data_IF_987697391073
#
_entry.id   IF_987697391073
#
_cell.length_a   1.000
_cell.length_b   1.000
_cell.length_c   1.000
_cell.angle_alpha   90.00
_cell.angle_beta   90.00
_cell.angle_gamma   90.00
#
_symmetry.space_group_name_H-M   'P 1'
#
loop_
_entity.id
_entity.type
_entity.pdbx_description
1 polymer ?
#
# COMPACT_ATOMS: atom_id res chain seq x y z
N UNK A 1 11.15 -18.23 12.47
CA UNK A 1 11.06 -17.13 11.56
C UNK A 1 12.52 -16.48 11.10
N UNK A 2 12.89 -16.35 11.22
CA UNK A 2 14.30 -15.89 10.42
C UNK A 2 14.14 -16.26 8.89
N UNK A 3 14.46 -17.62 8.34
CA UNK A 3 13.90 -18.32 6.93
C UNK A 3 12.67 -17.62 6.51
N UNK A 4 10.79 -16.92 7.21
CA UNK A 4 10.01 -16.70 6.99
C UNK A 4 10.51 -14.74 6.50
N UNK A 5 10.91 -14.63 7.54
CA UNK A 5 11.54 -12.53 7.10
C UNK A 5 12.53 -12.34 6.14
N UNK A 6 13.22 -13.62 5.72
CA UNK A 6 14.10 -14.21 4.90
C UNK A 6 13.47 -13.70 3.22
N UNK A 7 12.77 -14.15 3.41
CA UNK A 7 11.86 -14.69 2.13
C UNK A 7 11.02 -13.40 1.75
N UNK A 8 10.18 -12.99 2.81
CA UNK A 8 9.37 -11.49 3.00
C UNK A 8 10.59 -10.54 2.30
N UNK A 9 11.91 -10.53 3.07
CA UNK A 9 12.64 -9.66 2.30
C UNK A 9 12.94 -9.75 0.74
N UNK A 10 13.27 -10.92 -0.05
CA UNK A 10 13.54 -11.14 -0.97
C UNK A 10 12.55 -10.62 -2.22
N UNK A 11 11.06 -11.20 -1.43
CA UNK A 11 9.96 -10.60 -2.65
C UNK A 11 9.98 -9.39 -2.61
N UNK A 12 10.28 -8.65 -1.41
CA UNK A 12 10.21 -7.43 -1.18
C UNK A 12 11.24 -6.36 -2.08
N UNK A 13 12.26 -6.87 -1.82
CA UNK A 13 13.28 -6.28 -2.54
C UNK A 13 13.24 -6.82 -4.19
N UNK A 14 13.26 -7.47 -5.14
CA UNK A 14 12.86 -8.18 -5.84
C UNK A 14 11.44 -7.49 -6.57
N UNK A 15 10.55 -7.04 -5.97
CA UNK A 15 9.49 -6.31 -6.78
C UNK A 15 10.14 -4.67 -6.51
N UNK A 16 11.11 -4.03 -5.89
CA UNK A 16 11.35 -3.11 -5.40
C UNK A 16 12.65 -2.64 -7.07
N UNK A 17 13.23 -3.99 -6.92
CA UNK A 17 14.24 -4.38 -8.54
C UNK A 17 13.39 -4.05 -9.84
N UNK A 18 12.41 -4.69 -9.85
CA UNK A 18 11.49 -4.27 -11.58
C UNK A 18 10.70 -3.43 -11.30
N UNK A 19 10.65 -2.66 -9.99
CA UNK A 19 9.70 -0.56 -10.28
C UNK A 19 11.05 -0.27 -10.08
N UNK A 20 12.22 -0.01 -10.07
CA UNK A 20 13.54 0.21 -10.65
C UNK A 20 13.88 0.27 -12.14
N UNK A 21 13.59 -1.06 -12.95
CA UNK A 21 13.75 -1.19 -14.43
C UNK A 21 12.89 -0.57 -15.06
N UNK A 22 11.35 -0.41 -14.57
CA UNK A 22 10.45 0.16 -15.21
C UNK A 22 10.37 1.65 -15.72
N UNK A 23 11.32 2.29 -14.21
CA UNK A 23 11.49 3.63 -14.31
C UNK A 23 12.77 4.33 -15.70
N UNK A 24 13.98 2.83 -15.29
CA UNK A 24 14.89 2.86 -16.04
C UNK A 24 14.94 2.21 -18.05
N UNK A 25 14.27 1.58 -18.50
CA UNK A 25 13.49 1.21 -19.85
C UNK A 25 12.64 2.29 -19.88
N UNK A 26 11.84 2.74 -18.81
CA UNK A 26 10.53 3.64 -19.39
C UNK A 26 10.85 4.97 -20.07
N UNK A 27 11.96 5.38 -19.55
CA UNK A 27 13.05 6.74 -19.85
C UNK A 27 12.97 7.11 -21.95
N UNK A 28 12.78 5.91 -22.51
CA UNK A 28 12.69 5.63 -23.96
C UNK A 28 11.79 6.81 -25.01
N UNK A 29 10.88 6.71 -24.15
CA UNK A 29 9.30 7.57 -24.30
C UNK A 29 9.04 8.70 -24.12
N UNK A 30 9.20 9.58 -24.96
CA UNK A 30 9.26 11.30 -24.36
C UNK A 30 7.56 11.82 -24.18
N UNK A 31 6.57 10.38 -23.57
CA UNK A 31 5.40 10.81 -23.24
C UNK A 31 5.60 11.38 -21.71
N UNK A 32 4.83 12.46 -21.58
CA UNK A 32 4.47 12.94 -20.24
C UNK A 32 3.83 11.71 -19.30
N UNK A 33 3.16 11.26 -19.73
CA UNK A 33 2.01 10.77 -18.94
C UNK A 33 2.48 9.23 -18.95
N UNK A 34 3.18 8.75 -19.61
CA UNK A 34 4.60 7.39 -19.24
C UNK A 34 5.20 7.35 -18.32
N UNK A 35 5.87 8.36 -17.63
CA UNK A 35 7.16 9.13 -17.02
C UNK A 35 5.99 9.25 -15.57
N UNK A 36 4.74 9.91 -15.55
CA UNK A 36 3.94 9.90 -14.39
C UNK A 36 3.68 8.48 -13.89
N UNK A 37 3.29 7.72 -14.85
CA UNK A 37 2.93 6.47 -14.66
C UNK A 37 3.51 5.64 -13.97
N UNK A 38 5.42 5.49 -14.71
CA UNK A 38 6.47 5.11 -13.97
C UNK A 38 6.81 4.95 -12.75
N UNK A 39 6.42 6.53 -12.59
CA UNK A 39 7.24 7.63 -11.65
C UNK A 39 6.01 6.72 -10.23
N UNK A 40 4.65 7.02 -10.54
CA UNK A 40 4.19 6.23 -9.18
C UNK A 40 4.06 5.05 -9.32
N UNK A 41 4.38 3.97 -9.98
CA UNK A 41 4.46 2.64 -9.56
C UNK A 41 5.90 2.35 -8.78
N UNK A 42 6.91 3.07 -9.24
CA UNK A 42 8.18 2.99 -8.23
C UNK A 42 7.85 3.49 -6.80
N UNK A 43 7.33 4.78 -7.31
CA UNK A 43 6.87 5.37 -5.82
C UNK A 43 6.24 4.44 -4.80
N UNK A 44 5.11 4.03 -4.97
CA UNK A 44 4.27 2.74 -4.11
C UNK A 44 5.11 1.81 -3.98
N UNK A 45 5.90 1.14 -4.96
CA UNK A 45 7.05 -0.14 -4.70
C UNK A 45 7.79 0.32 -3.58
N UNK A 46 8.62 1.13 -3.80
CA UNK A 46 9.84 2.04 -2.90
C UNK A 46 8.76 1.98 -1.47
N UNK A 47 7.69 2.95 -0.97
CA UNK A 47 7.24 2.91 0.00
C UNK A 47 6.71 1.74 0.88
N UNK A 48 6.49 0.23 -0.20
CA UNK A 48 6.25 -0.46 0.26
C UNK A 48 7.38 -1.30 0.93
N UNK A 49 8.55 -1.40 -0.18
CA UNK A 49 9.81 -1.80 0.46
C UNK A 49 10.25 -0.94 2.15
N UNK A 50 10.06 0.12 2.06
CA UNK A 50 10.73 0.91 3.43
C UNK A 50 10.02 0.05 4.99
N UNK A 51 8.51 0.22 4.31
CA UNK A 51 7.55 -0.43 5.44
C UNK A 51 7.90 -1.93 5.76
N UNK A 52 8.22 -2.80 4.89
CA UNK A 52 8.98 -4.51 4.78
C UNK A 52 10.00 -4.09 5.82
N UNK A 53 11.03 -3.10 5.41
CA UNK A 53 12.27 -3.53 6.14
C UNK A 53 11.85 -2.95 7.07
N UNK A 54 11.25 -2.18 7.88
CA UNK A 54 10.97 -1.32 9.37
C UNK A 54 10.61 -2.83 9.95
N UNK A 55 8.84 -3.20 9.12
CA UNK A 55 8.51 -4.27 9.95
C UNK A 55 9.37 -5.87 10.54
N UNK A 56 10.62 -6.03 9.57
CA UNK A 56 11.65 -6.80 9.90
C UNK A 56 12.29 -6.80 10.85
N UNK A 57 12.89 -5.41 11.22
CA UNK A 57 13.57 -4.57 12.19
C UNK A 57 12.88 -4.82 13.61
N UNK A 58 11.34 -4.63 13.44
CA UNK A 58 10.70 -4.37 14.99
C UNK A 58 10.23 -6.31 14.98
N UNK A 59 10.15 -7.02 13.86
CA UNK A 59 10.21 -8.71 14.95
C UNK A 59 11.61 -8.79 15.09
N UNK A 60 12.49 -8.22 15.31
CA UNK A 60 13.45 -8.46 15.86
C UNK A 60 14.46 -7.21 17.12
N UNK A 61 14.12 -6.36 17.28
CA UNK A 61 14.37 -5.65 17.77
C UNK A 61 14.39 -4.66 19.16
N UNK A 62 13.06 -4.90 19.88
CA UNK A 62 12.87 -4.22 20.90
C UNK A 62 12.95 -5.14 22.16
N UNK A 63 13.39 -5.18 23.35
CA UNK A 63 13.79 -5.54 24.69
C UNK A 63 12.66 -5.22 26.05
N UNK A 64 12.55 -5.58 26.73
CA UNK A 64 12.06 -5.94 27.93
C UNK A 64 13.42 -4.70 29.02
N UNK A 65 12.66 -4.72 30.11
CA UNK A 65 13.08 -4.18 31.07
C UNK A 65 14.32 -5.29 32.05
N UNK A 66 14.16 -6.27 31.59
CA UNK A 66 14.81 -7.94 31.88
C UNK A 66 15.87 -7.78 30.55
N UNK A 67 16.11 -7.49 29.57
CA UNK A 67 16.68 -7.83 28.32
C UNK A 67 15.95 -8.78 27.41
N UNK A 68 14.75 -9.70 27.36
CA UNK A 68 14.49 -9.88 26.73
C UNK A 68 13.72 -9.67 26.12
N UNK A 69 13.61 -9.69 24.57
CA UNK A 69 12.98 -9.17 22.97
C UNK A 69 11.70 -9.82 23.19
N UNK A 70 10.98 -8.01 23.15
CA UNK A 70 9.60 -8.01 23.18
C UNK A 70 9.46 -7.96 21.64
N UNK A 71 7.57 -7.72 21.17
CA UNK A 71 7.29 -7.61 19.92
C UNK A 71 6.27 -6.31 20.26
N UNK A 72 6.49 -5.40 19.65
CA UNK A 72 5.78 -4.22 19.38
C UNK A 72 4.19 -4.16 18.68
N UNK A 73 3.36 -5.10 18.92
CA UNK A 73 2.57 -5.58 18.03
C UNK A 73 1.60 -4.51 17.34
N UNK A 74 1.11 -3.56 18.29
CA UNK A 74 0.65 -2.24 17.60
C UNK A 74 1.40 -1.80 16.59
N UNK A 75 2.24 -1.23 16.59
CA UNK A 75 3.26 -0.91 15.49
C UNK A 75 3.64 -1.56 14.12
N UNK A 76 3.55 -2.80 14.33
CA UNK A 76 3.78 -3.81 13.33
C UNK A 76 2.69 -3.93 12.62
N UNK A 77 1.21 -4.47 13.49
CA UNK A 77 -0.33 -4.06 12.91
C UNK A 77 -0.53 -2.72 12.34
N UNK A 78 -0.22 -1.54 12.61
CA UNK A 78 -0.20 -0.11 11.47
C UNK A 78 0.69 -0.31 10.73
N UNK A 79 1.62 -0.96 10.47
CA UNK A 79 2.53 -1.39 9.23
C UNK A 79 2.37 -2.08 8.28
N UNK A 80 1.74 -3.80 8.64
CA UNK A 80 1.21 -4.47 8.29
C UNK A 80 -0.18 -3.78 6.95
N UNK A 81 -1.06 -3.45 8.17
CA UNK A 81 -2.03 -2.67 7.40
C UNK A 81 -1.74 -1.50 6.20
N UNK A 82 -0.75 -0.85 6.46
CA UNK A 82 -0.15 -0.08 5.26
C UNK A 82 0.59 -0.94 4.22
N UNK A 83 0.93 -1.66 4.69
CA UNK A 83 1.42 -2.44 3.22
C UNK A 83 0.36 -2.72 2.65
N UNK A 84 -1.24 -3.73 3.10
CA UNK A 84 -2.24 -4.09 2.30
C UNK A 84 -2.51 -3.00 1.62
N UNK A 85 -2.83 -1.37 2.18
CA UNK A 85 -3.34 -0.45 1.79
C UNK A 85 -2.47 -0.06 0.10
N UNK A 86 -0.89 -0.01 0.68
CA UNK A 86 -0.09 0.14 -0.23
C UNK A 86 -0.22 -0.56 -1.67
N UNK A 87 -0.56 -1.90 -1.43
CA UNK A 87 -0.89 -2.66 -2.63
C UNK A 87 -1.96 -2.67 -2.99
N UNK A 88 -3.43 -2.34 -2.31
CA UNK A 88 -4.90 -2.17 -3.20
C UNK A 88 -4.89 -0.63 -3.73
N UNK A 89 -3.92 0.06 -3.21
CA UNK A 89 -3.79 1.37 -4.34
C UNK A 89 -2.90 0.95 -5.72
N UNK A 90 -1.94 0.14 -5.45
CA UNK A 90 -1.32 -0.14 -6.94
C UNK A 90 -2.52 -0.99 -7.67
N UNK A 91 -3.49 -1.54 -6.97
CA UNK A 91 -4.19 -2.90 -7.53
C UNK A 91 -5.06 -1.94 -8.21
N UNK A 92 -5.71 -1.03 -7.62
CA UNK A 92 -6.96 -0.56 -8.05
C UNK A 92 -6.50 0.49 -9.37
N UNK A 93 -5.62 1.08 -9.58
CA UNK A 93 -4.26 1.93 -10.49
C UNK A 93 -4.34 1.40 -11.34
N UNK A 94 -3.58 0.05 -11.34
CA UNK A 94 -3.27 -0.77 -12.54
C UNK A 94 -3.95 -2.12 -13.07
N UNK A 95 -4.23 -2.64 -11.92
CA UNK A 95 -5.29 -3.92 -12.33
C UNK A 95 -6.56 -4.44 -11.93
N UNK A 96 -6.86 -3.49 -11.26
CA UNK A 96 -8.53 -3.51 -11.24
C UNK A 96 -9.88 -3.11 -12.03
N UNK A 97 -9.03 -2.01 -12.73
CA UNK A 97 -9.70 -1.62 -13.84
C UNK A 97 -9.59 -2.68 -15.25
N UNK A 98 -9.04 -3.29 -15.25
CA UNK A 98 -8.71 -4.35 -16.40
C UNK A 98 -8.14 -3.58 -17.76
N UNK A 99 -9.09 -4.28 -18.82
CA UNK A 99 -8.35 -3.33 -20.04
C UNK A 99 -9.57 -1.87 -20.03
N UNK A 100 -9.97 -1.41 -19.56
CA UNK A 100 -11.20 -0.12 -19.26
C UNK A 100 -10.00 0.83 -19.08
N UNK A 101 -9.30 1.12 -20.24
CA UNK A 101 -8.38 2.50 -20.01
C UNK A 101 -8.82 3.59 -19.53
N UNK A 102 -10.69 4.04 -19.90
CA UNK A 102 -10.89 5.19 -19.45
C UNK A 102 -11.31 5.52 -17.71
N UNK A 103 -11.77 4.24 -17.18
CA UNK A 103 -11.88 4.11 -16.29
C UNK A 103 -10.66 4.15 -15.18
N UNK A 104 -9.57 3.55 -15.37
CA UNK A 104 -8.53 3.63 -15.39
C UNK A 104 -7.77 5.17 -14.70
N UNK A 105 -8.13 5.87 -16.33
CA UNK A 105 -7.83 7.26 -16.03
C UNK A 105 -8.47 8.02 -15.19
N UNK A 106 -9.65 7.74 -15.16
CA UNK A 106 -10.47 8.60 -14.16
C UNK A 106 -10.17 8.21 -12.57
N UNK A 107 -9.63 6.88 -12.24
CA UNK A 107 -8.64 6.83 -10.88
C UNK A 107 -7.82 7.13 -10.94
N UNK A 108 -7.02 7.18 -11.85
CA UNK A 108 -5.66 8.66 -11.84
C UNK A 108 -5.80 9.55 -11.21
N UNK A 109 -6.78 10.23 -12.25
CA UNK A 109 -7.13 11.44 -11.81
C UNK A 109 -7.65 11.37 -10.08
N UNK A 110 -8.74 10.97 -10.13
CA UNK A 110 -8.58 10.90 -8.54
C UNK A 110 -7.80 10.70 -7.64
N UNK A 111 -6.79 10.29 -7.86
CA UNK A 111 -5.48 9.94 -6.98
C UNK A 111 -4.77 11.15 -6.97
N UNK A 112 -4.87 11.51 -7.73
CA UNK A 112 -3.75 12.61 -8.31
C UNK A 112 -4.49 14.00 -7.26
N UNK A 113 -6.07 13.77 -7.48
CA UNK A 113 -6.37 15.23 -7.09
C UNK A 113 -6.65 14.99 -5.25
N UNK A 114 -6.99 13.69 -4.86
CA UNK A 114 -6.33 14.00 -3.60
C UNK A 114 -5.30 13.87 -3.41
N UNK A 115 -3.58 14.09 -3.72
CA UNK A 115 -3.13 13.97 -3.61
C UNK A 115 -2.58 15.53 -3.43
N UNK A 116 -3.16 16.28 -4.10
CA UNK A 116 -3.29 17.61 -4.55
C UNK A 116 -3.73 18.45 -3.78
N UNK A 117 -5.10 18.18 -3.25
CA UNK A 117 -5.86 18.42 -2.34
C UNK A 117 -5.47 18.35 -0.71
N UNK A 118 -4.64 17.36 -0.79
CA UNK A 118 -3.53 16.66 0.60
C UNK A 118 -2.22 17.87 0.98
N UNK A 119 -1.80 17.83 -0.48
CA UNK A 119 -0.54 18.65 -0.09
C UNK A 119 -0.92 20.46 -0.11
N UNK A 120 -1.58 20.69 -0.64
CA UNK A 120 -2.77 22.00 -0.01
C UNK A 120 -2.52 22.02 1.52
N UNK A 121 -3.75 21.30 1.46
CA UNK A 121 -3.40 21.34 3.22
C UNK A 121 -2.55 21.11 4.01
N UNK A 122 -1.75 20.71 4.15
CA UNK A 122 -0.13 20.35 4.56
C UNK A 122 0.97 21.15 4.64
N UNK A 123 0.84 21.95 2.81
CA UNK A 123 2.00 22.73 2.67
C UNK A 123 1.58 23.61 3.32
N UNK A 124 0.73 24.53 4.00
CA UNK A 124 0.84 25.32 4.54
C UNK A 124 1.37 25.35 5.94
N UNK A 125 1.76 24.13 6.45
CA UNK A 125 2.76 23.86 7.51
C UNK A 125 3.87 23.69 7.56
N UNK A 126 4.09 23.59 6.39
CA UNK A 126 5.77 22.99 6.05
C UNK A 126 6.67 24.47 5.80
N UNK A 127 6.02 25.66 6.08
CA UNK A 127 6.65 26.76 5.54
C UNK A 127 7.61 27.32 6.34
N UNK A 128 7.82 26.95 7.45
CA UNK A 128 9.45 27.05 7.92
C UNK A 128 10.56 26.28 6.96
N UNK A 129 10.92 25.56 5.82
CA UNK A 129 11.39 25.05 5.44
C UNK A 129 12.31 26.57 4.38
N UNK A 130 13.19 26.70 4.43
CA UNK A 130 13.97 27.56 3.22
C UNK A 130 14.24 27.06 1.78
N UNK A 131 13.43 26.30 1.35
CA UNK A 131 13.65 25.80 -0.02
C UNK A 131 12.22 25.71 -0.46
N UNK A 132 10.92 26.66 -0.36
CA UNK A 132 10.13 25.86 -1.32
C UNK A 132 9.63 26.54 -2.95
N UNK A 133 9.79 25.54 -3.36
CA UNK A 133 8.73 25.73 -4.79
C UNK A 133 7.39 25.30 -4.23
N UNK A 134 6.84 25.46 -3.40
CA UNK A 134 5.39 25.68 -3.39
C UNK A 134 4.42 26.87 -3.88
N UNK A 135 3.99 26.31 -5.07
CA UNK A 135 3.45 27.09 -5.30
C UNK A 135 2.04 27.37 -5.14
N UNK A 136 0.92 27.63 -4.21
CA UNK A 136 -0.70 27.25 -4.20
C UNK A 136 -1.19 27.72 -5.46
N UNK A 137 -0.97 28.60 -5.84
CA UNK A 137 -1.49 29.51 -7.61
C UNK A 137 -1.46 27.71 -8.32
N UNK A 138 -0.23 27.57 -9.14
CA UNK A 138 0.46 26.51 -9.67
C UNK A 138 -0.95 25.17 -9.16
N UNK A 139 -0.60 24.65 -7.92
CA UNK A 139 -1.68 23.81 -7.50
C UNK A 139 -3.38 23.83 -7.44
N UNK A 140 -3.66 25.14 -7.63
CA UNK A 140 -5.31 25.21 -7.81
C UNK A 140 -5.53 25.18 -9.03
N UNK A 141 -4.69 25.49 -9.72
CA UNK A 141 -4.95 24.83 -11.17
C UNK A 141 -5.17 23.84 -11.34
N UNK A 142 -4.22 22.87 -11.15
CA UNK A 142 -4.11 21.94 -11.50
C UNK A 142 -5.34 20.92 -10.59
N UNK A 143 -6.01 21.41 -9.27
CA UNK A 143 -6.59 20.91 -9.00
C UNK A 143 -8.59 21.23 -10.17
N UNK A 144 -8.21 22.55 -10.52
CA UNK A 144 -9.54 22.73 -11.72
C UNK A 144 -9.07 22.04 -12.69
N UNK A 145 -7.69 21.55 -13.26
CA UNK A 145 -7.83 20.88 -13.93
C UNK A 145 -8.13 19.31 -14.21
N UNK A 146 -7.82 18.63 -13.01
CA UNK A 146 -8.19 17.54 -12.54
C UNK A 146 -10.07 17.14 -12.28
N UNK A 147 -10.34 18.17 -11.59
CA UNK A 147 -11.60 18.27 -11.56
C UNK A 147 -12.73 18.37 -12.73
N UNK A 148 -12.27 19.35 -13.98
CA UNK A 148 -12.56 19.02 -15.38
C UNK A 148 -12.76 17.69 -15.88
N UNK A 149 -11.17 17.16 -15.76
CA UNK A 149 -11.27 15.70 -16.75
C UNK A 149 -11.61 14.81 -15.87
N UNK A 150 -11.87 14.85 -14.76
CA UNK A 150 -12.75 13.80 -13.84
C UNK A 150 -14.26 13.88 -14.08
N UNK A 151 -14.95 15.68 -14.52
CA UNK A 151 -16.49 15.49 -14.56
C UNK A 151 -16.42 15.37 -16.16
N UNK A 152 -15.62 15.69 -17.22
CA UNK A 152 -15.66 15.00 -18.66
C UNK A 152 -15.28 13.71 -18.80
N UNK A 153 -15.40 13.08 -18.10
CA UNK A 153 -14.53 11.46 -17.90
C UNK A 153 -16.13 10.75 -18.26
N UNK A 154 -15.59 10.21 -19.50
CA UNK A 154 -17.44 9.02 -19.71
C UNK A 154 -17.46 8.10 -18.86
N UNK A 155 -16.53 7.80 -18.13
CA UNK A 155 -16.91 6.74 -16.97
C UNK A 155 -17.19 7.15 -15.54
N UNK A 156 -17.46 8.79 -15.01
CA UNK A 156 -18.01 9.59 -14.22
C UNK A 156 -19.03 8.96 -13.27
N UNK A 157 -20.37 8.76 -14.18
CA UNK A 157 -21.34 8.00 -13.51
C UNK A 157 -21.29 6.88 -12.90
N UNK A 158 -20.25 5.96 -13.22
CA UNK A 158 -19.67 4.60 -12.14
C UNK A 158 -19.15 4.73 -11.34
N UNK A 159 -18.77 5.80 -10.97
CA UNK A 159 -18.23 6.06 -9.56
C UNK A 159 -19.40 6.46 -8.45
N UNK A 160 -19.03 5.88 -6.81
CA UNK A 160 -19.74 5.99 -5.95
C UNK A 160 -20.39 7.32 -5.86
N UNK A 161 -21.97 7.58 -5.12
CA UNK A 161 -22.35 8.64 -5.26
C UNK A 161 -21.79 9.60 -4.38
N UNK A 162 -21.00 9.14 -3.14
CA UNK A 162 -20.37 9.62 -2.17
C UNK A 162 -19.31 10.34 -2.64
N UNK A 163 -18.70 9.41 -3.82
CA UNK A 163 -17.28 10.28 -3.94
C UNK A 163 -17.57 11.26 -4.70
N UNK A 164 -18.88 11.19 -5.91
CA UNK A 164 -19.31 12.25 -6.89
C UNK A 164 -19.45 13.37 -6.13
N UNK A 165 -20.39 13.54 -5.01
CA UNK A 165 -20.71 14.71 -4.15
C UNK A 165 -19.33 15.20 -3.41
N UNK A 166 -18.37 14.35 -3.05
CA UNK A 166 -17.21 14.81 -2.81
C UNK A 166 -16.66 15.89 -3.71
N UNK A 167 -15.95 15.38 -5.07
CA UNK A 167 -16.34 16.05 -6.29
C UNK A 167 -17.01 17.55 -6.59
N UNK A 168 -18.27 17.62 -6.39
CA UNK A 168 -19.10 18.26 -6.68
C UNK A 168 -18.79 19.50 -5.61
N UNK A 169 -18.30 19.06 -4.37
CA UNK A 169 -18.54 19.49 -2.96
C UNK A 169 -16.63 20.56 -3.03
N UNK A 170 -15.93 19.92 -3.64
CA UNK A 170 -14.14 20.18 -3.83
C UNK A 170 -14.65 21.42 -4.89
N UNK A 171 -15.82 20.95 -6.09
CA UNK A 171 -15.33 21.81 -7.45
C UNK A 171 -16.07 23.83 -6.87
N UNK A 172 -17.35 23.34 -5.41
CA UNK A 172 -17.63 24.31 -5.00
C UNK A 172 -16.54 25.47 -3.95
N UNK A 173 -15.19 24.46 -3.15
CA UNK A 173 -14.85 24.93 -2.71
C UNK A 173 -15.58 24.82 -1.06
N UNK A 174 -16.73 23.93 -1.21
CA UNK A 174 -17.21 23.87 0.15
C UNK A 174 -16.31 22.58 0.60
N UNK A 175 -15.04 21.80 0.31
CA UNK A 175 -15.00 21.03 0.55
C UNK A 175 -13.13 21.04 -0.13
N UNK A 176 -12.19 20.18 0.80
CA UNK A 176 -10.93 20.75 0.70
C UNK A 176 -9.97 19.32 0.70
N UNK A 177 -10.37 17.93 0.84
CA UNK A 177 -10.08 17.05 0.67
C UNK A 177 -10.51 15.82 0.09
N UNK A 178 -10.57 14.90 -0.54
CA UNK A 178 -10.97 13.71 -1.40
C UNK A 178 -10.68 12.41 -0.58
N UNK A 179 -11.94 11.50 0.02
CA UNK A 179 -11.85 10.44 0.21
C UNK A 179 -12.48 9.48 -0.94
N UNK A 180 -11.62 8.95 -1.87
CA UNK A 180 -12.14 8.16 -3.08
C UNK A 180 -12.05 6.20 -3.48
N UNK A 181 -10.85 6.27 -1.83
CA UNK A 181 -10.65 4.86 -1.77
C UNK A 181 -11.11 4.34 -0.69
N UNK A 182 -11.97 3.38 -0.98
CA UNK A 182 -12.56 2.31 0.45
C UNK A 182 -11.71 1.01 0.36
N UNK A 183 -11.02 0.87 1.26
CA UNK A 183 -10.05 -0.26 0.95
C UNK A 183 -11.11 -1.54 1.25
N UNK A 184 -12.34 -1.01 2.49
CA UNK A 184 -12.54 -2.82 2.29
C UNK A 184 -13.39 -3.22 1.51
N UNK A 185 -14.07 -2.21 0.24
CA UNK A 185 -14.36 -2.83 -1.08
C UNK A 185 -13.22 -3.54 -1.87
N UNK A 186 -12.36 -2.70 -1.70
CA UNK A 186 -11.26 -2.94 -2.81
C UNK A 186 -10.38 -4.37 -2.42
N UNK A 187 -10.00 -5.06 -1.21
CA UNK A 187 -10.22 -6.27 -0.39
C UNK A 187 -11.21 -7.28 -1.07
N UNK A 188 -12.24 -6.62 -1.68
CA UNK A 188 -12.99 -7.86 -1.70
C UNK A 188 -13.18 -7.81 -3.37
N UNK A 189 -12.80 -6.85 -3.84
CA UNK A 189 -12.63 -6.92 -5.44
C UNK A 189 -11.07 -6.97 -5.87
N UNK A 190 -9.84 -7.42 -4.45
CA UNK A 190 -8.68 -8.27 -5.17
C UNK A 190 -8.40 -9.76 -4.84
N UNK A 191 -7.70 -10.22 -6.03
CA UNK A 191 -7.21 -11.65 -5.16
C UNK A 191 -6.86 -12.14 -3.95
N UNK A 192 -6.43 -11.26 -3.39
CA UNK A 192 -6.15 -11.51 -2.07
C UNK A 192 -7.84 -12.13 -1.48
N UNK A 193 -7.57 -13.18 -0.58
CA UNK A 193 -8.60 -13.83 0.04
C UNK A 193 -9.50 -13.00 1.16
N UNK A 194 -10.56 -12.64 0.59
CA UNK A 194 -11.39 -11.63 1.30
C UNK A 194 -11.77 -11.90 2.59
N UNK A 195 -12.06 -12.78 3.25
CA UNK A 195 -12.72 -13.31 4.24
C UNK A 195 -11.39 -12.86 5.67
N UNK A 196 -10.45 -13.66 5.42
CA UNK A 196 -9.42 -13.56 6.21
C UNK A 196 -8.45 -11.96 5.82
N UNK A 197 -8.58 -11.49 4.83
CA UNK A 197 -7.94 -10.15 4.88
C UNK A 197 -8.94 -8.94 5.84
N UNK A 198 -10.20 -8.89 5.20
CA UNK A 198 -10.88 -8.16 5.71
C UNK A 198 -11.45 -8.45 7.12
N UNK A 199 -10.95 -9.43 8.09
CA UNK A 199 -10.99 -9.94 9.47
C UNK A 199 -9.64 -9.09 9.84
N UNK A 200 -8.56 -9.29 9.28
CA UNK A 200 -7.07 -8.78 9.74
C UNK A 200 -7.54 -7.29 9.30
N UNK A 201 -7.82 -6.77 8.36
CA UNK A 201 -7.91 -5.06 8.07
C UNK A 201 -8.74 -4.33 9.53
N UNK A 202 -9.76 -5.03 9.37
CA UNK A 202 -10.34 -4.83 10.29
C UNK A 202 -9.91 -4.10 11.79
N UNK A 203 -8.87 -5.40 12.40
CA UNK A 203 -8.65 -5.68 13.81
C UNK A 203 -7.37 -5.22 13.70
N UNK A 204 -6.51 -4.53 12.67
CA UNK A 204 -4.99 -3.82 12.26
C UNK A 204 -5.70 -2.53 12.45
N UNK A 205 -7.09 -2.32 11.91
CA UNK A 205 -7.70 -1.00 11.61
C UNK A 205 -7.90 -0.42 13.42
N UNK A 206 -8.34 -1.57 13.98
CA UNK A 206 -8.54 -0.82 15.66
C UNK A 206 -7.28 -0.79 16.07
N UNK A 207 -6.46 -1.53 15.93
CA UNK A 207 -4.91 -0.59 16.39
C UNK A 207 -4.98 0.94 15.88
N UNK A 208 -4.68 1.03 14.85
CA UNK A 208 -4.74 2.46 14.38
C UNK A 208 -5.15 3.59 15.13
N UNK A 209 -6.37 3.37 15.02
CA UNK A 209 -7.89 3.87 15.22
C UNK A 209 -8.33 4.00 17.14
N UNK A 210 -7.94 3.30 17.90
CA UNK A 210 -8.20 3.45 19.61
C UNK A 210 -6.95 3.06 20.11
N UNK A 211 -6.72 4.21 20.60
CA UNK A 211 -5.86 3.70 21.70
C UNK A 211 -6.30 3.02 23.19
N UNK A 212 -7.60 2.92 23.11
CA UNK A 212 -7.55 2.17 24.04
C UNK A 212 -7.96 0.82 23.91
N UNK A 213 -8.48 0.69 22.36
CA UNK A 213 -8.30 -1.17 22.52
C UNK A 213 -6.54 -0.96 21.95
N UNK A 214 -5.64 -0.67 21.87
CA UNK A 214 -4.48 -1.27 21.77
C UNK A 214 -3.85 -1.78 23.09
N UNK A 215 -4.10 0.06 24.28
CA UNK A 215 -3.64 -0.48 25.56
C UNK A 215 -3.85 -1.47 26.80
N UNK A 216 -5.60 -1.89 26.05
CA UNK A 216 -6.17 -2.83 26.81
C UNK A 216 -5.48 -4.23 26.25
N UNK A 217 -5.33 -4.70 25.10
CA UNK A 217 -4.98 -5.92 24.30
C UNK A 217 -3.53 -6.03 25.04
N UNK A 218 -2.61 -4.90 24.63
CA UNK A 218 -1.16 -4.81 25.53
C UNK A 218 -1.11 -5.55 27.09
N UNK A 219 -1.91 -4.76 27.70
CA UNK A 219 -1.74 -4.90 29.12
C UNK A 219 -2.49 -6.31 29.38
N UNK A 220 -3.56 -7.06 28.49
CA UNK A 220 -3.97 -8.22 28.67
C UNK A 220 -2.79 -9.24 28.54
N UNK A 221 -1.70 -9.16 27.60
CA UNK A 221 -1.11 -10.15 27.12
C UNK A 221 0.26 -9.74 28.61
N UNK A 222 0.45 -8.78 28.66
CA UNK A 222 1.19 -9.01 29.62
C UNK A 222 0.97 -9.05 30.56
N UNK A 223 0.04 -9.28 31.67
CA UNK A 223 -0.89 -9.75 33.19
C UNK A 223 -0.56 -11.09 32.55
N UNK A 224 -0.98 -11.78 31.58
CA UNK A 224 -0.69 -13.16 30.55
C UNK A 224 1.01 -13.80 30.63
N UNK A 225 1.62 -13.11 30.89
CA UNK A 225 2.80 -13.68 31.27
C UNK A 225 3.68 -14.92 31.26
N UNK A 226 2.82 -16.04 32.35
CA UNK A 226 3.57 -17.05 32.11
C UNK A 226 3.61 -17.58 30.42
N UNK A 227 2.58 -16.79 29.89
CA UNK A 227 2.22 -17.63 28.08
C UNK A 227 2.81 -16.48 27.18
N UNK A 228 3.51 -15.30 27.62
CA UNK A 228 3.95 -14.35 26.49
C UNK A 228 4.45 -14.58 25.21
N UNK A 229 5.98 -15.19 25.88
CA UNK A 229 6.73 -16.41 24.87
C UNK A 229 5.85 -16.87 23.71
N UNK A 230 5.42 -17.98 23.85
CA UNK A 230 4.26 -18.88 22.62
C UNK A 230 3.29 -17.89 21.86
N UNK A 231 2.38 -17.12 22.70
CA UNK A 231 1.70 -16.04 22.14
C UNK A 231 2.56 -15.20 21.20
N UNK A 232 3.68 -14.13 21.45
CA UNK A 232 4.46 -13.71 21.04
C UNK A 232 4.69 -14.21 19.83
N UNK A 233 5.49 -15.47 19.62
CA UNK A 233 5.63 -16.00 18.53
C UNK A 233 4.66 -16.95 16.95
N UNK A 234 3.72 -16.70 18.10
CA UNK A 234 1.94 -17.06 17.07
C UNK A 234 1.76 -15.84 16.07
N UNK A 235 1.48 -14.80 17.18
CA UNK A 235 1.36 -13.39 16.43
C UNK A 235 2.06 -12.73 15.43
N UNK A 236 3.60 -13.19 15.87
CA UNK A 236 4.77 -12.99 14.75
C UNK A 236 4.52 -13.72 13.73
N UNK A 237 4.09 -14.74 13.45
CA UNK A 237 3.87 -16.09 13.01
C UNK A 237 2.26 -15.63 11.80
N UNK A 238 1.35 -14.83 12.38
CA UNK A 238 0.08 -14.38 11.61
C UNK A 238 0.82 -13.47 11.00
N UNK A 239 1.29 -12.73 11.59
CA UNK A 239 1.64 -11.23 10.61
C UNK A 239 2.43 -11.71 9.92
N UNK A 240 3.65 -12.31 9.65
CA UNK A 240 4.66 -12.07 8.90
C UNK A 240 4.07 -13.27 7.43
N UNK A 241 2.93 -13.70 7.86
CA UNK A 241 2.08 -15.02 7.04
C UNK A 241 1.13 -13.62 6.17
N UNK A 242 0.46 -12.52 6.67
CA UNK A 242 -0.20 -11.21 6.04
C UNK A 242 0.96 -10.96 4.59
N UNK A 243 1.70 -10.49 5.09
CA UNK A 243 2.69 -9.79 5.05
C UNK A 243 3.34 -10.80 3.81
N UNK A 244 3.97 -11.67 4.33
CA UNK A 244 4.21 -12.82 2.99
C UNK A 244 2.87 -12.38 1.55
N UNK A 245 1.70 -12.83 2.25
CA UNK A 245 0.74 -12.97 1.00
C UNK A 245 0.30 -11.42 0.67
N UNK A 246 0.51 -10.54 0.77
CA UNK A 246 0.27 -9.04 0.27
C UNK A 246 1.27 -8.91 0.11
N UNK A 247 2.73 -9.59 -0.15
CA UNK A 247 3.88 -8.76 -1.02
C UNK A 247 4.20 -9.79 -2.36
N UNK A 248 3.62 -11.50 -1.77
CA UNK A 248 3.27 -12.03 -2.96
C UNK A 248 2.42 -11.61 -4.21
N UNK A 249 1.33 -11.59 -3.33
CA UNK A 249 0.30 -11.33 -4.77
C UNK A 249 0.71 -9.90 -5.56
N UNK A 250 1.16 -9.02 -4.63
CA UNK A 250 2.02 -7.25 -4.98
C UNK A 250 2.69 -7.88 -6.20
N UNK A 251 4.06 -8.51 -6.31
CA UNK A 251 5.20 -8.92 -7.05
C UNK A 251 4.49 -9.38 -8.18
N UNK A 252 3.25 -10.85 -7.92
CA UNK A 252 2.75 -11.08 -9.34
C UNK A 252 2.01 -9.95 -9.75
N UNK A 253 1.02 -9.46 -8.80
CA UNK A 253 0.08 -8.42 -9.84
C UNK A 253 1.07 -7.34 -10.60
N UNK A 254 2.25 -6.72 -9.87
CA UNK A 254 3.27 -6.15 -10.55
C UNK A 254 3.62 -6.54 -11.94
N UNK A 255 4.11 -7.92 -11.99
CA UNK A 255 4.83 -8.51 -13.17
C UNK A 255 3.93 -8.78 -14.40
N UNK A 256 2.38 -9.16 -14.11
CA UNK A 256 1.70 -9.54 -15.06
C UNK A 256 1.24 -8.06 -15.43
N UNK A 257 1.09 -7.40 -14.85
CA UNK A 257 0.60 -5.48 -15.91
C UNK A 257 1.89 -5.39 -16.39
N UNK A 258 2.94 -5.25 -15.61
CA UNK A 258 4.34 -4.38 -16.34
C UNK A 258 4.98 -5.16 -17.46
N UNK A 259 4.85 -6.21 -17.68
CA UNK A 259 5.10 -7.19 -18.56
C UNK A 259 6.96 -7.20 -18.26
N UNK A 260 7.18 -7.11 -17.48
CA UNK A 260 8.37 -6.69 -16.90
C UNK A 260 9.97 -7.68 -17.93
N UNK A 261 10.06 -7.36 -19.12
CA UNK A 261 11.39 -8.24 -19.38
C UNK A 261 12.80 -8.07 -18.48
N UNK A 262 12.85 -9.28 -17.81
CA UNK A 262 13.77 -9.10 -16.45
C UNK A 262 15.26 -9.25 -17.09
N UNK A 263 15.97 -8.94 -17.22
CA UNK A 263 17.46 -9.27 -18.11
C UNK A 263 17.96 -10.79 -17.44
N UNK A 264 18.17 -11.38 -18.51
CA UNK A 264 18.26 -13.03 -18.51
C UNK A 264 19.35 -13.39 -17.11
N UNK A 265 20.41 -12.44 -16.48
CA UNK A 265 20.72 -12.84 -15.86
C UNK A 265 20.08 -12.61 -14.48
N UNK A 266 19.21 -12.19 -14.36
CA UNK A 266 17.90 -12.53 -13.08
C UNK A 266 16.95 -13.41 -12.52
N UNK A 267 17.26 -14.32 -14.23
CA UNK A 267 15.38 -15.09 -14.94
C UNK A 267 15.42 -16.13 -13.66
N UNK A 268 16.46 -16.69 -13.29
CA UNK A 268 16.65 -17.74 -11.99
C UNK A 268 15.76 -17.18 -10.66
N UNK A 269 16.28 -15.99 -9.87
CA UNK A 269 15.61 -14.94 -9.48
C UNK A 269 14.29 -15.09 -9.26
N UNK A 270 13.88 -14.45 -10.37
CA UNK A 270 12.59 -14.07 -10.13
C UNK A 270 11.54 -15.27 -10.75
N UNK A 271 12.27 -16.56 -11.51
CA UNK A 271 11.47 -18.13 -10.86
C UNK A 271 11.52 -18.74 -9.51
N UNK A 272 12.46 -18.16 -9.07
CA UNK A 272 12.18 -18.81 -7.54
C UNK A 272 11.30 -18.02 -6.43
N UNK A 273 11.15 -16.48 -6.85
CA UNK A 273 10.35 -15.82 -6.28
C UNK A 273 9.06 -15.49 -6.94
N UNK A 274 8.01 -16.18 -7.88
CA UNK A 274 7.57 -16.74 -8.61
C UNK A 274 7.43 -18.07 -7.63
N UNK A 275 7.61 -18.69 -7.49
CA UNK A 275 7.36 -20.03 -7.27
C UNK A 275 6.97 -19.75 -5.58
N UNK A 276 7.96 -18.52 -4.71
CA UNK A 276 7.63 -18.68 -3.44
C UNK A 276 6.41 -18.07 -3.42
N UNK A 277 5.73 -16.93 -4.12
CA UNK A 277 4.74 -16.30 -4.43
C UNK A 277 3.22 -17.45 -3.93
N UNK A 278 3.86 -17.79 -5.21
CA UNK A 278 2.54 -18.98 -5.80
C UNK A 278 2.45 -20.17 -3.91
N UNK A 279 3.50 -20.47 -3.50
CA UNK A 279 3.50 -21.15 -2.48
C UNK A 279 2.90 -20.32 -1.76
N UNK A 280 3.05 -19.48 -1.22
CA UNK A 280 2.33 -18.64 0.24
C UNK A 280 0.88 -18.19 -0.58
N UNK A 281 0.28 -17.86 -1.26
CA UNK A 281 -0.62 -17.56 -1.57
C UNK A 281 -1.57 -18.99 -1.93
N UNK A 282 -1.16 -19.87 -2.11
CA UNK A 282 -1.78 -21.57 -2.39
C UNK A 282 -2.28 -21.36 -0.92
N UNK A 283 -0.76 -21.78 0.16
CA UNK A 283 -0.62 -21.94 1.57
C UNK A 283 -2.21 -21.48 2.04
N UNK A 284 -2.06 -19.89 1.65
CA UNK A 284 -3.23 -18.86 2.51
C UNK A 284 -4.70 -19.47 1.93
N UNK A 285 -4.79 -19.82 0.63
CA UNK A 285 -6.09 -20.33 0.11
C UNK A 285 -6.40 -21.79 1.09
N UNK A 286 -5.65 -22.50 1.01
CA UNK A 286 -5.69 -23.76 1.95
C UNK A 286 -5.99 -23.99 3.47
N UNK A 287 -6.07 -22.55 4.30
CA UNK A 287 -5.64 -22.70 4.95
C UNK A 287 -7.17 -21.73 5.82
N UNK A 288 -8.48 -21.71 5.13
CA UNK A 288 -9.46 -21.08 5.50
C UNK A 288 -9.83 -21.69 6.60
#
# INVERSE_FOLDING_TARGET
MSKLLNHFDKITALLMDCAIQTVKTGNGDNDNVSILHNNTRYIIACNFRLRAVNLIKIFNEILDIDGNAVFDEATANIITRSLLESYLVYFRLYNGCGDDLKLQELYFNLYDLSSVLQFIKYGKSIKGSKNSSFNEGNLRMQIKKLLNEINGNGKFRTLPTAVRDSITRISSGKQDYLSFINFSKLIRESPLPSEFISAYYSYASAFAHSEGFSSKFTQMIFESCERWTEMNGNLKLRMIYICLAVSSQFFLSFIQYDKTELEDEKEQEVWEIVSLSNYYLTALQHNK
#
